data_IF_873860577838
#
_entry.id   IF_873860577838
#
_cell.length_a   1.000
_cell.length_b   1.000
_cell.length_c   1.000
_cell.angle_alpha   90.00
_cell.angle_beta   90.00
_cell.angle_gamma   90.00
#
_symmetry.space_group_name_H-M   'P 1'
#
loop_
_entity.id
_entity.type
_entity.pdbx_description
1 polymer ?
#
# COMPACT_ATOMS: atom_id res chain seq x y z
N UNK A 1 24.18 -7.33 -35.59
CA UNK A 1 22.97 -8.27 -34.29
C UNK A 1 23.11 -7.69 -32.79
N UNK A 2 21.68 -7.96 -32.11
CA UNK A 2 21.72 -7.96 -30.82
C UNK A 2 21.97 -6.28 -30.25
N UNK A 3 20.98 -5.27 -30.98
CA UNK A 3 20.42 -3.68 -30.09
C UNK A 3 18.97 -4.11 -29.22
N UNK A 4 19.14 -5.29 -28.67
CA UNK A 4 17.72 -5.70 -28.10
C UNK A 4 18.02 -6.06 -26.50
N UNK A 5 18.64 -5.66 -25.60
CA UNK A 5 18.79 -5.61 -24.12
C UNK A 5 18.85 -4.28 -23.14
N UNK A 6 18.62 -3.08 -24.10
CA UNK A 6 18.48 -1.71 -23.71
C UNK A 6 16.85 -1.64 -23.15
N UNK A 7 16.06 -1.76 -22.90
CA UNK A 7 14.81 -1.98 -22.49
C UNK A 7 14.66 -2.10 -21.15
N UNK A 8 13.93 -1.23 -19.82
CA UNK A 8 13.64 -1.63 -19.12
C UNK A 8 13.98 -1.49 -17.67
N UNK A 9 15.38 -1.36 -17.20
CA UNK A 9 15.83 -0.25 -15.90
C UNK A 9 15.27 1.14 -16.00
N UNK A 10 14.14 1.06 -15.66
CA UNK A 10 13.51 2.27 -14.92
C UNK A 10 14.01 2.70 -13.87
N UNK A 11 14.56 3.09 -13.08
CA UNK A 11 15.51 3.88 -12.36
C UNK A 11 14.02 4.49 -11.68
N UNK A 12 13.39 3.59 -11.00
CA UNK A 12 12.82 3.89 -10.15
C UNK A 12 13.32 4.71 -8.74
N UNK A 13 13.95 6.45 -8.81
CA UNK A 13 14.01 7.24 -7.88
C UNK A 13 12.33 7.06 -6.93
N UNK A 14 12.80 6.64 -5.71
CA UNK A 14 11.82 6.50 -4.39
C UNK A 14 11.63 8.08 -4.32
N UNK A 15 10.63 8.12 -4.05
CA UNK A 15 9.63 9.60 -4.35
C UNK A 15 10.07 10.20 -2.63
N UNK A 16 10.82 10.51 -2.36
CA UNK A 16 11.44 11.38 -1.36
C UNK A 16 10.76 13.40 -1.02
N UNK A 17 9.92 12.74 0.60
CA UNK A 17 9.06 13.96 0.84
C UNK A 17 9.72 15.19 1.73
N UNK A 18 10.37 16.05 0.72
CA UNK A 18 10.96 17.12 1.99
C UNK A 18 10.90 17.59 3.49
N UNK A 19 9.44 17.27 2.67
CA UNK A 19 8.52 17.96 4.27
C UNK A 19 7.96 16.76 5.35
N UNK A 20 8.19 15.77 4.69
CA UNK A 20 8.10 14.43 5.84
C UNK A 20 9.47 13.43 5.55
N UNK A 21 10.30 13.69 5.92
CA UNK A 21 12.05 12.82 5.41
C UNK A 21 11.86 11.32 5.85
N UNK A 22 10.47 11.01 6.94
CA UNK A 22 11.31 10.41 7.66
C UNK A 22 9.79 9.15 7.25
N UNK A 23 8.83 9.51 6.44
CA UNK A 23 7.96 9.02 5.92
C UNK A 23 8.54 8.42 4.41
N UNK A 24 8.99 7.15 4.76
CA UNK A 24 10.12 6.50 3.78
C UNK A 24 9.35 5.09 2.93
N UNK A 25 7.62 5.50 2.60
CA UNK A 25 6.90 4.18 1.86
C UNK A 25 7.57 3.67 0.41
N UNK A 26 8.12 2.75 0.13
CA UNK A 26 9.22 1.89 -1.01
C UNK A 26 8.55 1.57 -1.94
N UNK A 27 7.01 1.85 -1.88
CA UNK A 27 5.61 1.91 -2.85
C UNK A 27 5.19 2.77 -3.43
N UNK A 28 4.93 3.03 -4.38
CA UNK A 28 4.46 4.26 -4.63
C UNK A 28 2.82 3.84 -4.61
N UNK A 29 1.92 5.05 -4.71
CA UNK A 29 0.12 4.10 -5.38
C UNK A 29 0.02 3.48 -6.46
N UNK A 30 0.07 3.71 -7.37
CA UNK A 30 0.50 2.84 -8.59
C UNK A 30 0.78 1.78 -8.49
N UNK A 31 1.85 1.57 -8.12
CA UNK A 31 2.29 0.10 -7.41
C UNK A 31 1.83 -0.51 -6.92
N UNK A 32 1.11 -0.18 -5.64
CA UNK A 32 0.36 -0.74 -4.47
C UNK A 32 -1.13 -1.20 -5.41
N UNK A 33 -1.85 -0.50 -6.23
CA UNK A 33 -2.56 -0.69 -7.17
C UNK A 33 -2.31 -1.91 -8.08
N UNK A 34 -1.68 -1.49 -8.62
CA UNK A 34 -0.45 -2.94 -9.81
C UNK A 34 -0.56 -3.89 -8.97
N UNK A 35 -0.03 -4.11 -8.04
CA UNK A 35 0.29 -5.51 -7.18
C UNK A 35 -1.14 -6.51 -6.56
N UNK A 36 -1.90 -5.53 -7.06
CA UNK A 36 -3.21 -6.30 -6.36
C UNK A 36 -3.58 -6.15 -4.72
N UNK A 37 -3.03 -4.83 -4.57
CA UNK A 37 -2.97 -5.08 -3.01
C UNK A 37 -4.48 -5.12 -2.13
N UNK A 38 -5.40 -5.19 -3.15
CA UNK A 38 -7.49 -4.80 -2.21
C UNK A 38 -7.92 -6.17 -2.77
N UNK A 39 -7.45 -6.48 -3.49
CA UNK A 39 -8.28 -7.93 -4.24
C UNK A 39 -9.06 -7.49 -5.48
N UNK A 40 -9.21 -5.88 -5.67
CA UNK A 40 -9.92 -5.72 -7.22
C UNK A 40 -10.98 -4.60 -6.90
N UNK A 41 -10.91 -4.61 -5.20
CA UNK A 41 -11.79 -3.70 -4.33
C UNK A 41 -11.74 -2.02 -4.02
N UNK A 42 -10.20 -1.62 -4.29
CA UNK A 42 -10.24 -0.29 -3.08
C UNK A 42 -11.25 0.67 -3.30
N UNK A 43 -11.14 0.96 -5.17
CA UNK A 43 -12.17 2.18 -5.55
C UNK A 43 -14.07 2.05 -6.06
N UNK A 44 -13.80 0.53 -5.58
CA UNK A 44 -15.71 0.26 -5.60
C UNK A 44 -16.31 0.77 -5.10
N UNK A 45 -17.86 1.18 -5.70
CA UNK A 45 -18.61 2.19 -5.07
C UNK A 45 -18.72 1.99 -3.58
N UNK A 46 -18.95 3.24 -2.83
CA UNK A 46 -19.46 2.83 -0.99
C UNK A 46 -20.49 3.64 -0.72
N UNK A 47 -20.86 3.60 -0.01
CA UNK A 47 -21.67 4.47 1.16
C UNK A 47 -20.42 4.40 2.35
N UNK A 48 -20.55 6.23 2.91
CA UNK A 48 -19.78 6.02 4.00
C UNK A 48 -20.48 7.19 4.95
N UNK A 49 -20.58 6.01 6.35
CA UNK A 49 -21.11 6.36 7.18
C UNK A 49 -20.71 7.83 7.41
N UNK A 50 -19.14 8.25 7.39
CA UNK A 50 -18.53 9.73 8.22
C UNK A 50 -19.23 10.53 7.20
N UNK A 51 -19.40 10.35 5.72
CA UNK A 51 -19.57 11.57 5.12
C UNK A 51 -21.03 11.54 4.74
N UNK A 52 -21.78 10.51 5.25
CA UNK A 52 -23.10 10.67 4.83
C UNK A 52 -23.50 10.32 3.28
N UNK A 53 -22.66 9.78 2.61
CA UNK A 53 -22.99 9.94 1.45
C UNK A 53 -22.34 8.79 0.28
N UNK A 54 -22.98 8.31 -1.00
CA UNK A 54 -22.18 7.58 -1.87
C UNK A 54 -21.65 7.90 -2.68
N UNK A 55 -20.81 7.16 -2.41
CA UNK A 55 -18.95 7.29 -3.47
C UNK A 55 -19.19 6.64 -4.62
N UNK A 56 -19.25 6.99 -5.65
CA UNK A 56 -19.24 6.11 -7.29
C UNK A 56 -17.66 5.77 -7.52
N UNK A 57 -17.29 4.87 -7.98
CA UNK A 57 -15.96 4.37 -9.00
C UNK A 57 -15.64 5.87 -9.57
N UNK A 58 -16.37 6.08 -10.40
CA UNK A 58 -16.21 6.66 -11.91
C UNK A 58 -15.86 8.19 -11.48
N UNK A 59 -16.00 8.79 -9.88
CA UNK A 59 -15.84 10.22 -9.43
C UNK A 59 -14.69 9.53 -8.99
N UNK A 60 -14.21 9.09 -8.22
CA UNK A 60 -12.45 8.56 -7.15
C UNK A 60 -11.51 8.38 -8.27
N UNK A 61 -11.84 7.45 -9.55
CA UNK A 61 -10.61 7.26 -9.94
C UNK A 61 -10.25 8.43 -10.92
N UNK A 62 -11.60 9.38 -11.27
CA UNK A 62 -10.71 10.57 -12.08
C UNK A 62 -9.77 11.51 -11.17
N UNK A 63 -9.69 11.54 -10.37
CA UNK A 63 -8.48 12.15 -8.77
C UNK A 63 -7.56 11.98 -9.64
N UNK A 64 -7.05 11.12 -10.21
CA UNK A 64 -5.68 9.69 -9.99
C UNK A 64 -5.16 9.68 -12.11
N UNK A 65 -4.21 10.29 -12.17
CA UNK A 65 -3.43 10.12 -13.21
C UNK A 65 -3.82 8.91 -14.11
N UNK A 66 -4.78 8.95 -15.15
CA UNK A 66 -4.57 7.97 -16.27
C UNK A 66 -3.63 6.74 -16.64
N UNK A 67 -2.50 7.33 -16.22
CA UNK A 67 -1.27 6.76 -16.68
C UNK A 67 -1.24 5.42 -15.04
N UNK A 68 -1.91 5.21 -14.28
CA UNK A 68 -1.69 4.85 -12.70
C UNK A 68 -2.66 3.41 -13.62
N UNK A 69 -3.34 3.37 -14.78
CA UNK A 69 -4.68 2.83 -15.01
C UNK A 69 -4.16 1.92 -16.27
N UNK A 70 -3.03 2.74 -17.10
CA UNK A 70 -2.91 2.60 -18.16
C UNK A 70 -2.39 1.12 -18.36
N UNK A 71 -3.32 0.27 -19.68
CA UNK A 71 -2.58 -1.40 -19.53
C UNK A 71 -3.15 -2.41 -18.07
N UNK A 72 -3.95 -1.59 -17.50
CA UNK A 72 -4.63 -2.77 -16.55
C UNK A 72 -6.16 -2.56 -16.68
N UNK A 73 -6.72 -3.89 -16.52
CA UNK A 73 -8.00 -4.20 -16.10
C UNK A 73 -8.41 -3.33 -14.92
N UNK A 74 -9.11 -2.17 -15.02
CA UNK A 74 -9.45 -1.52 -13.65
C UNK A 74 -10.88 -1.90 -13.20
N UNK A 75 -11.86 -2.83 -13.78
CA UNK A 75 -13.17 -3.17 -13.51
C UNK A 75 -13.31 -4.38 -12.70
N UNK A 76 -11.73 -4.76 -13.11
CA UNK A 76 -11.60 -6.26 -12.32
C UNK A 76 -10.58 -5.42 -11.24
N UNK A 77 -9.68 -4.92 -11.23
CA UNK A 77 -8.61 -5.23 -10.15
C UNK A 77 -8.59 -3.37 -9.06
N UNK A 78 -9.40 -2.67 -9.49
CA UNK A 78 -9.32 -1.63 -8.86
C UNK A 78 -10.92 -1.39 -8.52
N UNK A 79 -11.94 -1.22 -9.01
CA UNK A 79 -13.34 -1.13 -8.96
C UNK A 79 -14.53 -2.29 -9.26
N UNK A 80 -13.58 -3.17 -8.70
CA UNK A 80 -14.28 -4.36 -8.68
C UNK A 80 -15.27 -4.28 -6.81
N UNK A 81 -16.66 -4.39 -7.16
CA UNK A 81 -17.64 -5.06 -6.03
C UNK A 81 -17.35 -6.25 -5.14
N UNK A 82 -16.91 -7.35 -5.89
CA UNK A 82 -16.29 -8.81 -5.00
C UNK A 82 -14.96 -8.63 -4.73
N UNK A 83 -14.42 -8.99 -3.96
CA UNK A 83 -12.88 -9.38 -3.33
C UNK A 83 -11.98 -10.79 -4.15
N UNK A 84 -11.61 -10.87 -4.68
CA UNK A 84 -10.98 -11.51 -5.13
C UNK A 84 -9.34 -11.77 -5.02
N UNK A 85 -9.57 -12.95 -3.95
CA UNK A 85 -7.46 -13.12 -3.17
C UNK A 85 -6.99 -12.69 -4.52
N UNK A 86 -6.99 -14.21 -5.69
CA UNK A 86 -6.01 -14.19 -6.48
C UNK A 86 -5.44 -12.93 -7.58
N UNK A 87 -5.99 -12.22 -7.13
CA UNK A 87 -5.42 -10.81 -7.64
C UNK A 87 -4.15 -10.15 -6.74
N UNK A 88 -4.76 -10.92 -5.54
CA UNK A 88 -3.28 -10.07 -4.47
C UNK A 88 -1.91 -10.68 -5.23
N UNK A 89 -0.98 -10.50 -5.18
CA UNK A 89 0.19 -10.38 -4.93
C UNK A 89 0.78 -11.62 -4.40
N UNK A 90 -0.03 -11.46 -3.24
CA UNK A 90 0.43 -12.74 -1.81
C UNK A 90 -0.63 -13.80 -1.98
N UNK A 91 -1.71 -13.31 -2.45
CA UNK A 91 -2.73 -15.35 -2.59
C UNK A 91 -3.83 -14.87 -1.64
N UNK A 92 -3.31 -13.74 -1.05
CA UNK A 92 -4.13 -14.01 0.61
C UNK A 92 -4.89 -12.86 0.64
N UNK A 93 -6.65 -12.92 1.52
CA UNK A 93 -6.90 -11.61 2.07
C UNK A 93 -7.02 -11.27 3.00
N UNK A 94 -6.95 -9.88 3.85
CA UNK A 94 -6.40 -9.51 4.70
C UNK A 94 -7.03 -7.88 4.82
N UNK A 95 -7.24 -7.24 6.02
CA UNK A 95 -7.53 -5.85 6.25
C UNK A 95 -8.90 -6.07 7.08
N UNK A 96 -8.91 -5.06 7.59
CA UNK A 96 -10.17 -4.66 8.37
C UNK A 96 -11.35 -4.31 7.21
N UNK A 97 -12.54 -4.29 7.68
CA UNK A 97 -13.79 -3.66 6.48
C UNK A 97 -13.91 -2.06 6.48
N UNK A 98 -14.27 -1.83 5.63
CA UNK A 98 -14.67 -0.01 5.87
C UNK A 98 -15.15 0.24 7.11
N UNK A 99 -16.34 -0.52 7.35
CA UNK A 99 -17.12 -0.25 8.72
C UNK A 99 -16.19 -0.20 9.86
N UNK A 100 -15.38 -1.03 9.97
CA UNK A 100 -14.24 -1.05 11.08
C UNK A 100 -13.61 -0.05 11.00
N UNK A 101 -13.15 0.41 9.97
CA UNK A 101 -12.04 1.41 9.83
C UNK A 101 -13.25 2.62 10.34
N UNK A 102 -14.47 2.99 10.32
CA UNK A 102 -15.33 3.93 10.47
C UNK A 102 -15.62 4.20 12.08
N UNK A 103 -16.19 3.04 12.15
CA UNK A 103 -15.96 2.32 13.51
C UNK A 103 -15.03 2.88 14.62
N UNK A 104 -13.61 2.52 14.33
CA UNK A 104 -12.27 2.85 14.67
C UNK A 104 -11.80 4.56 14.74
N UNK A 105 -12.93 5.58 14.12
CA UNK A 105 -12.39 6.64 13.64
C UNK A 105 -11.11 7.05 12.59
N UNK A 106 -10.98 6.09 11.90
CA UNK A 106 -10.03 6.16 11.10
C UNK A 106 -9.87 6.40 9.80
N UNK A 107 -11.59 6.66 9.35
CA UNK A 107 -11.65 7.40 8.31
C UNK A 107 -12.13 8.45 8.79
N UNK A 108 -11.91 9.81 7.74
CA UNK A 108 -12.15 11.31 7.51
C UNK A 108 -12.58 11.29 6.67
N UNK A 109 -13.52 12.63 6.85
CA UNK A 109 -14.44 13.28 5.50
C UNK A 109 -13.79 13.82 4.31
N UNK A 110 -12.93 13.91 4.56
CA UNK A 110 -11.04 14.42 3.30
C UNK A 110 -11.39 13.19 3.04
N UNK A 111 -10.94 11.98 3.44
CA UNK A 111 -10.53 10.57 2.79
C UNK A 111 -11.72 8.78 2.78
N UNK A 112 -12.76 9.25 2.67
CA UNK A 112 -13.77 8.28 2.84
C UNK A 112 -12.85 7.17 2.44
N UNK A 113 -11.97 6.61 1.70
CA UNK A 113 -11.55 5.39 1.62
C UNK A 113 -10.94 4.94 2.65
N UNK A 114 -10.40 5.76 3.45
CA UNK A 114 -8.94 5.38 4.30
C UNK A 114 -7.75 5.78 3.81
N UNK A 115 -6.77 5.35 4.37
CA UNK A 115 -5.82 5.55 4.78
C UNK A 115 -4.91 5.67 3.60
N UNK A 116 -5.05 4.35 2.16
CA UNK A 116 -4.62 4.16 1.07
C UNK A 116 -5.15 5.66 0.38
N UNK A 117 -6.04 5.97 -0.03
CA UNK A 117 -6.35 7.05 -0.64
C UNK A 117 -6.13 8.60 0.25
N UNK A 118 -5.42 8.82 1.28
CA UNK A 118 -4.81 9.75 1.78
C UNK A 118 -3.36 9.48 1.25
N UNK A 119 -2.82 8.31 1.13
CA UNK A 119 -1.53 7.96 0.48
C UNK A 119 -1.83 8.58 -1.18
N UNK A 120 -2.53 7.98 -2.07
CA UNK A 120 -2.66 8.76 -3.37
C UNK A 120 -2.52 10.07 -3.18
N UNK A 121 -3.17 10.54 -2.71
CA UNK A 121 -3.29 12.20 -2.80
C UNK A 121 -2.03 12.75 -2.11
N UNK A 122 -1.35 12.62 -0.54
CA UNK A 122 -0.61 12.96 -0.16
C UNK A 122 0.75 13.10 -1.46
N UNK A 123 1.24 11.68 -2.13
CA UNK A 123 1.75 11.43 -2.98
C UNK A 123 1.67 11.97 -4.03
N UNK A 124 0.80 12.57 -4.11
CA UNK A 124 0.68 13.35 -5.47
C UNK A 124 0.42 14.90 -5.38
N UNK A 125 0.93 15.52 -4.15
CA UNK A 125 1.21 16.62 -3.56
C UNK A 125 0.16 17.25 -2.69
N UNK A 126 -0.90 16.76 -2.43
CA UNK A 126 -1.77 17.67 -1.33
C UNK A 126 -1.45 17.58 0.34
N UNK A 127 -1.42 18.45 0.90
CA UNK A 127 -0.85 18.81 2.49
C UNK A 127 -2.55 18.85 2.89
N UNK A 128 -2.48 17.95 4.23
CA UNK A 128 -3.34 18.39 4.95
C UNK A 128 -2.92 18.49 6.89
N UNK A 129 -3.54 19.18 7.65
CA UNK A 129 -3.77 18.93 8.75
C UNK A 129 -3.64 17.20 9.23
N UNK A 130 -3.88 16.52 8.26
CA UNK A 130 -4.57 15.42 8.94
C UNK A 130 -3.19 14.39 8.50
N UNK A 131 -2.13 14.90 7.79
CA UNK A 131 -0.60 14.32 7.46
C UNK A 131 -0.12 13.61 8.45
N UNK A 132 0.74 14.10 9.70
CA UNK A 132 0.88 13.76 10.71
C UNK A 132 0.62 12.40 11.24
N UNK A 133 -0.44 12.86 11.16
CA UNK A 133 -1.33 11.48 12.44
C UNK A 133 -1.44 10.33 11.19
N UNK A 134 -1.61 10.23 9.88
CA UNK A 134 -1.70 9.56 8.85
C UNK A 134 -0.07 8.70 8.50
N UNK A 135 0.86 9.42 8.88
CA UNK A 135 2.32 9.45 8.83
C UNK A 135 2.76 8.29 9.99
N UNK A 136 2.35 8.89 11.07
CA UNK A 136 2.35 8.43 12.50
C UNK A 136 1.82 7.10 12.80
N UNK A 137 0.62 6.56 11.98
CA UNK A 137 0.28 5.38 11.63
C UNK A 137 1.23 4.45 10.80
N UNK A 138 1.43 4.95 9.92
CA UNK A 138 2.67 4.15 8.63
C UNK A 138 3.65 3.59 9.63
N UNK A 139 4.33 4.82 10.39
CA UNK A 139 5.76 4.65 11.54
C UNK A 139 5.34 3.73 12.27
N UNK A 140 4.19 3.24 12.86
CA UNK A 140 3.98 2.34 13.87
C UNK A 140 3.32 1.25 13.14
N UNK A 141 3.03 0.64 12.12
CA UNK A 141 2.88 -0.17 11.17
C UNK A 141 3.87 -0.57 10.72
N UNK A 142 4.59 0.20 9.22
CA UNK A 142 5.44 -0.47 8.36
C UNK A 142 6.76 0.35 8.27
N UNK A 143 6.58 1.34 9.24
CA UNK A 143 8.43 1.90 9.53
C UNK A 143 9.28 1.30 9.93
N UNK A 144 10.15 1.83 9.87
CA UNK A 144 11.43 0.76 10.45
C UNK A 144 11.11 0.11 11.58
N UNK A 145 11.00 0.70 12.76
CA UNK A 145 10.33 -0.22 14.10
C UNK A 145 8.65 -0.39 14.06
N UNK A 146 8.11 -0.34 13.10
CA UNK A 146 6.95 -0.44 12.67
C UNK A 146 6.35 -2.19 12.99
N UNK A 147 5.35 -2.11 14.20
CA UNK A 147 4.61 -3.18 14.14
C UNK A 147 5.03 -4.96 13.07
N UNK A 148 4.61 -4.25 12.28
CA UNK A 148 4.08 -5.53 11.36
C UNK A 148 5.26 -5.48 10.28
N UNK A 149 6.20 -4.78 9.85
CA UNK A 149 7.68 -5.02 9.47
C UNK A 149 8.80 -6.00 9.90
N UNK A 150 8.73 -5.25 11.93
CA UNK A 150 9.47 -6.14 12.44
C UNK A 150 9.26 -7.55 13.08
N UNK A 151 7.90 -7.74 12.77
CA UNK A 151 7.63 -8.74 13.17
C UNK A 151 7.58 -10.37 11.68
N UNK A 152 7.49 -9.38 10.52
CA UNK A 152 7.45 -10.27 9.35
C UNK A 152 9.40 -10.47 9.27
N UNK A 153 10.29 -9.31 9.44
CA UNK A 153 11.78 -10.02 9.58
C UNK A 153 12.11 -11.25 10.67
N UNK A 154 11.23 -10.72 12.04
CA UNK A 154 11.47 -11.92 13.03
C UNK A 154 11.18 -13.22 12.71
N UNK A 155 10.48 -13.32 11.85
CA UNK A 155 9.73 -14.45 11.75
C UNK A 155 10.56 -15.15 10.53
N UNK A 156 11.16 -14.20 9.86
CA UNK A 156 12.32 -15.00 8.51
C UNK A 156 13.40 -15.03 9.29
N UNK A 157 14.27 -14.34 10.34
CA UNK A 157 15.27 -14.84 10.98
C UNK A 157 15.00 -16.10 11.70
N UNK A 158 14.12 -16.25 12.51
CA UNK A 158 14.19 -17.08 13.32
C UNK A 158 13.68 -18.54 12.35
N UNK A 159 13.34 -18.58 11.14
CA UNK A 159 13.19 -19.31 10.05
C UNK A 159 14.11 -19.91 9.13
N UNK A 160 15.68 -19.14 9.59
CA UNK A 160 16.46 -19.20 8.69
C UNK A 160 15.78 -18.61 7.05
N UNK A 161 14.81 -18.04 6.57
CA UNK A 161 14.38 -17.76 5.24
C UNK A 161 15.16 -16.68 4.79
N UNK A 162 15.31 -16.39 3.71
CA UNK A 162 15.69 -15.21 2.73
C UNK A 162 14.41 -14.49 2.10
N UNK A 163 14.71 -13.26 2.63
CA UNK A 163 13.44 -11.83 2.28
C UNK A 163 12.48 -11.94 1.51
N UNK A 164 12.97 -12.65 0.60
CA UNK A 164 11.88 -12.79 -0.52
C UNK A 164 11.16 -14.43 -0.80
N UNK A 165 11.63 -14.70 0.77
CA UNK A 165 10.75 -16.35 0.87
C UNK A 165 8.85 -16.11 1.54
N UNK A 166 8.15 -16.01 -0.29
CA UNK A 166 7.09 -15.28 0.36
C UNK A 166 5.78 -16.48 1.04
N UNK A 167 6.25 -17.81 1.32
CA UNK A 167 5.70 -18.85 2.42
C UNK A 167 5.46 -18.33 3.81
N UNK A 168 6.70 -17.71 4.32
CA UNK A 168 6.39 -16.49 5.67
C UNK A 168 5.70 -14.95 5.86
N UNK A 169 4.53 -15.65 6.34
CA UNK A 169 3.96 -14.98 6.58
C UNK A 169 3.03 -13.99 5.54
N UNK A 170 2.38 -14.49 3.95
CA UNK A 170 1.74 -14.31 3.26
C UNK A 170 0.73 -13.08 3.93
N UNK A 171 0.25 -13.13 4.83
CA UNK A 171 -1.07 -12.38 5.48
C UNK A 171 -0.22 -10.84 5.88
N UNK A 172 1.32 -11.07 6.72
CA UNK A 172 1.73 -9.67 6.97
C UNK A 172 2.15 -9.24 5.80
N UNK A 173 2.84 -9.71 4.50
CA UNK A 173 3.25 -9.07 3.26
C UNK A 173 2.27 -8.49 2.87
N UNK A 174 0.86 -9.03 2.63
CA UNK A 174 -0.17 -8.26 1.84
C UNK A 174 -0.75 -7.08 2.71
N UNK A 175 -0.51 -7.19 4.24
CA UNK A 175 -0.74 -5.71 4.93
C UNK A 175 0.46 -4.93 4.36
N UNK A 176 1.50 -5.39 4.68
CA UNK A 176 2.12 -4.18 4.70
C UNK A 176 2.36 -3.52 2.91
N UNK A 177 1.95 -4.12 2.36
CA UNK A 177 1.78 -3.35 1.05
C UNK A 177 0.71 -2.83 0.61
N UNK A 178 -0.69 -2.93 1.57
CA UNK A 178 -2.15 -1.85 1.51
C UNK A 178 -0.90 -0.96 2.60
N UNK A 179 -0.04 -0.59 2.92
CA UNK A 179 0.78 0.94 3.50
C UNK A 179 1.43 1.09 2.96
N UNK A 180 2.12 0.43 1.46
CA UNK A 180 3.11 0.94 0.66
C UNK A 180 4.33 0.35 1.04
N UNK A 181 4.46 -0.69 1.78
CA UNK A 181 5.69 -0.96 2.10
C UNK A 181 6.02 -1.89 1.37
N UNK A 182 6.87 -2.91 0.85
CA UNK A 182 7.26 -4.23 0.71
C UNK A 182 8.76 -4.48 1.02
N UNK A 183 9.48 -5.62 1.90
CA UNK A 183 10.01 -5.83 2.84
C UNK A 183 11.39 -6.11 1.59
N UNK A 184 12.33 -5.19 1.69
CA UNK A 184 14.02 -5.34 1.09
C UNK A 184 14.51 -6.39 1.30
N UNK A 185 15.88 -7.10 0.78
CA UNK A 185 16.85 -7.45 1.41
C UNK A 185 17.77 -6.72 1.97
N UNK A 186 17.65 -5.38 1.90
CA UNK A 186 18.85 -4.14 2.26
C UNK A 186 17.55 -3.76 3.68
N UNK A 187 16.34 -3.88 3.75
CA UNK A 187 15.82 -4.06 5.32
C UNK A 187 16.14 -5.42 6.21
N UNK A 188 16.32 -6.00 5.64
CA UNK A 188 16.63 -7.45 6.71
C UNK A 188 17.83 -7.40 6.85
N UNK A 189 18.83 -7.39 6.06
CA UNK A 189 20.37 -6.93 6.25
C UNK A 189 20.72 -5.41 7.42
N UNK A 190 19.91 -4.99 7.20
CA UNK A 190 20.16 -3.50 8.26
C UNK A 190 19.53 -4.25 9.46
N UNK A 191 18.11 -4.82 9.69
CA UNK A 191 17.82 -5.35 10.97
C UNK A 191 18.32 -6.22 11.52
N UNK A 192 18.62 -7.26 10.77
CA UNK A 192 19.52 -8.27 11.46
C UNK A 192 21.17 -7.90 11.93
N UNK A 193 21.34 -6.73 11.29
CA UNK A 193 22.93 -6.09 12.04
C UNK A 193 22.40 -5.35 13.39
N UNK A 194 21.46 -4.79 13.63
CA UNK A 194 20.70 -3.80 14.63
C UNK A 194 20.22 -4.70 15.60
N UNK A 195 20.71 -6.32 15.49
CA UNK A 195 20.12 -7.27 16.54
C UNK A 195 21.16 -7.60 17.33
N UNK A 196 22.74 -8.08 16.51
CA UNK A 196 23.51 -7.99 17.15
C UNK A 196 24.34 -6.87 17.96
#
# INVERSE_FOLDING_TARGET
MNNLYKLFYVNYIMKVFKDYPDFTPNVSPEQVLRKGSFGGTYFRPIYSSVTGKKHTSKSVIQEYPKSWFKGYDIHKNVISKDYDKKINKYGVKCGSSLEDWENKGWITKQDPYGWFQWYCRFYRGRRTKDDQRQIDRWKKLAGPNGRFRTRLMNMLIREKKAFNDYTISPVIRQVLLHWGYELTKRDLTKYKSSKK
#
